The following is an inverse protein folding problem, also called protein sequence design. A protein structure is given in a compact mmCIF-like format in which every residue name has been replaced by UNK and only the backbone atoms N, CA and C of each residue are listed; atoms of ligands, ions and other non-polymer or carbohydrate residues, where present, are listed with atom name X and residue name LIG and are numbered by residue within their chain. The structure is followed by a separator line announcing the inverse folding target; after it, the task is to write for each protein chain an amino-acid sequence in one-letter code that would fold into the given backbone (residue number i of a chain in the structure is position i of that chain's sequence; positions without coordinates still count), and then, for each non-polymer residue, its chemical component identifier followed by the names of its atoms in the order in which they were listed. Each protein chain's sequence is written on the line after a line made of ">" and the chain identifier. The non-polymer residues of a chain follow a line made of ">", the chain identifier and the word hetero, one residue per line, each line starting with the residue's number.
data_IF_031970388897
#
_entry.id   IF_031970388897
#
_cell.length_a   1.000
_cell.length_b   1.000
_cell.length_c   1.000
_cell.angle_alpha   90.00
_cell.angle_beta   90.00
_cell.angle_gamma   90.00
#
_symmetry.space_group_name_H-M   'P 1'
#
loop_
_entity.id
_entity.type
_entity.pdbx_description
1 polymer ?
#
# COMPACT_ATOMS: atom_id res chain seq x y z
N UNK A 1 -37.71 -15.23 -7.20
CA UNK A 1 -36.76 -15.35 -7.91
C UNK A 1 -36.60 -13.52 -8.34
N UNK A 2 -35.55 -13.22 -7.54
CA UNK A 2 -35.10 -12.12 -7.73
C UNK A 2 -33.73 -11.76 -6.77
N UNK A 3 -32.69 -12.46 -7.65
CA UNK A 3 -31.22 -12.25 -7.70
C UNK A 3 -30.92 -10.85 -7.87
N UNK A 4 -30.86 -9.90 -6.99
CA UNK A 4 -30.59 -8.85 -8.02
C UNK A 4 -28.78 -8.09 -7.16
N UNK A 5 -27.87 -8.55 -7.80
CA UNK A 5 -26.80 -7.97 -8.33
C UNK A 5 -26.27 -7.12 -6.50
N UNK A 6 -25.26 -8.21 -6.30
CA UNK A 6 -24.23 -8.12 -5.58
C UNK A 6 -23.12 -7.82 -6.30
N UNK A 7 -22.76 -6.58 -6.60
CA UNK A 7 -21.58 -6.42 -7.93
C UNK A 7 -20.74 -4.91 -7.38
N UNK A 8 -20.88 -4.89 -5.82
CA UNK A 8 -19.70 -4.18 -5.82
C UNK A 8 -19.02 -4.01 -4.30
N UNK A 9 -17.46 -4.89 -4.99
CA UNK A 9 -16.31 -4.68 -4.25
C UNK A 9 -15.46 -5.43 -4.02
N UNK A 10 -14.45 -4.74 -5.93
CA UNK A 10 -13.75 -5.29 -6.37
C UNK A 10 -12.65 -4.37 -7.09
N UNK A 11 -12.69 -2.91 -6.92
CA UNK A 11 -11.87 -1.82 -7.26
C UNK A 11 -11.48 -1.18 -6.03
N UNK A 12 -11.50 -1.39 -5.51
CA UNK A 12 -10.69 -0.46 -3.54
C UNK A 12 -9.08 -0.73 -4.24
N UNK A 13 -8.39 -2.58 -3.85
CA UNK A 13 -7.45 -2.51 -3.84
C UNK A 13 -6.22 -1.86 -4.96
N UNK A 14 -6.85 -1.77 -6.19
CA UNK A 14 -6.00 -1.64 -7.27
C UNK A 14 -5.57 0.04 -7.14
N UNK A 15 -6.01 0.97 -6.61
CA UNK A 15 -6.02 2.15 -6.61
C UNK A 15 -4.89 2.95 -5.66
N UNK A 16 -5.46 1.78 -4.07
CA UNK A 16 -4.22 1.84 -3.09
C UNK A 16 -2.63 1.51 -3.72
N UNK A 17 -2.73 0.31 -4.48
CA UNK A 17 -1.58 0.05 -4.88
C UNK A 17 -0.77 0.99 -5.96
N UNK A 18 -1.51 1.55 -6.97
CA UNK A 18 -1.44 2.52 -8.11
C UNK A 18 -0.39 3.59 -7.11
N UNK A 19 -1.03 4.40 -5.93
CA UNK A 19 -0.73 5.48 -5.30
C UNK A 19 0.28 5.33 -4.39
N UNK A 20 0.71 3.81 -3.80
CA UNK A 20 1.69 3.64 -3.18
C UNK A 20 2.99 3.30 -4.30
N UNK A 21 2.71 2.82 -5.48
CA UNK A 21 3.57 2.94 -6.03
C UNK A 21 4.19 4.03 -6.48
N UNK A 22 3.63 5.15 -6.66
CA UNK A 22 3.64 6.61 -7.07
C UNK A 22 4.65 7.47 -6.56
N UNK A 23 4.24 6.87 -4.90
CA UNK A 23 5.05 7.71 -3.40
C UNK A 23 6.32 6.86 -3.41
N UNK A 24 5.86 5.32 -3.69
CA UNK A 24 7.90 4.74 -4.03
C UNK A 24 8.89 5.72 -5.09
N UNK A 25 7.75 5.54 -6.16
CA UNK A 25 8.38 6.09 -7.06
C UNK A 25 9.11 7.52 -7.16
N UNK A 26 8.48 8.58 -6.72
CA UNK A 26 9.02 9.67 -5.98
C UNK A 26 10.05 9.97 -5.16
N UNK A 27 9.75 8.87 -4.22
CA UNK A 27 10.75 8.95 -3.11
C UNK A 27 11.69 7.65 -2.91
N UNK A 28 11.76 7.22 -4.67
CA UNK A 28 12.97 5.96 -4.34
C UNK A 28 13.26 5.75 -6.26
N UNK A 29 13.74 6.51 -6.56
CA UNK A 29 13.84 6.41 -8.38
C UNK A 29 14.63 5.11 -8.24
N UNK A 30 14.19 4.47 -10.00
CA UNK A 30 14.79 3.57 -10.08
C UNK A 30 14.57 2.50 -9.54
N UNK A 31 13.42 2.05 -8.46
CA UNK A 31 12.85 1.20 -8.04
C UNK A 31 12.23 0.38 -9.10
N UNK A 32 12.08 -0.75 -9.37
CA UNK A 32 11.14 -1.29 -10.17
C UNK A 32 10.26 -1.82 -9.94
N UNK A 33 9.08 -1.19 -10.72
CA UNK A 33 7.60 -1.12 -10.60
C UNK A 33 7.19 -2.70 -9.67
N UNK A 34 7.95 -4.04 -10.04
CA UNK A 34 7.34 -5.15 -9.98
C UNK A 34 7.85 -5.15 -8.41
N UNK A 35 9.27 -4.63 -8.02
CA UNK A 35 9.74 -5.00 -6.19
C UNK A 35 8.66 -3.76 -5.60
N UNK A 36 8.08 -3.13 -6.12
CA UNK A 36 6.77 -1.67 -5.61
C UNK A 36 5.28 -2.41 -5.32
N UNK A 37 5.14 -3.16 -6.06
CA UNK A 37 3.87 -3.75 -6.30
C UNK A 37 4.25 -4.43 -5.34
N UNK A 38 5.32 -5.75 -5.59
CA UNK A 38 4.91 -7.24 -4.19
C UNK A 38 5.57 -6.73 -3.04
N UNK A 39 5.70 -5.44 -2.77
CA UNK A 39 6.31 -4.65 -1.26
C UNK A 39 4.66 -4.10 -0.46
N UNK A 40 3.77 -3.60 -1.85
CA UNK A 40 2.40 -3.48 -1.50
C UNK A 40 1.64 -4.33 -1.27
N UNK A 41 1.82 -5.32 -1.71
CA UNK A 41 1.17 -6.80 -1.33
C UNK A 41 1.39 -7.54 -0.16
N UNK A 42 2.68 -6.92 -0.09
CA UNK A 42 3.33 -7.56 1.48
C UNK A 42 2.59 -7.20 2.92
N UNK A 43 2.71 -5.54 2.41
CA UNK A 43 2.25 -4.62 3.49
C UNK A 43 0.63 -4.66 3.16
N UNK A 44 -0.18 -4.86 2.90
CA UNK A 44 -1.29 -5.25 2.69
C UNK A 44 -2.04 -6.04 3.86
N UNK A 45 -1.33 -7.58 3.87
CA UNK A 45 -1.02 -8.30 4.83
C UNK A 45 -0.45 -7.76 6.61
N UNK A 46 0.30 -6.89 6.67
CA UNK A 46 1.27 -6.44 7.51
C UNK A 46 1.25 -5.67 8.01
N UNK A 47 0.23 -4.45 7.20
CA UNK A 47 0.61 -2.82 7.73
C UNK A 47 -0.11 -2.86 9.38
N UNK A 48 -1.29 -3.74 9.49
CA UNK A 48 -1.99 -3.55 11.41
C UNK A 48 -0.91 -4.37 12.02
N UNK A 49 0.22 -5.12 11.85
CA UNK A 49 1.45 -5.38 12.89
C UNK A 49 2.69 -4.34 13.15
N UNK A 50 2.36 -3.10 12.56
CA UNK A 50 3.26 -2.37 12.03
C UNK A 50 4.57 -2.90 11.42
N UNK A 51 4.90 -3.84 11.07
CA UNK A 51 6.08 -4.86 10.79
C UNK A 51 6.43 -4.68 9.08
N UNK A 52 7.78 -4.47 9.16
CA UNK A 52 8.27 -4.38 7.77
C UNK A 52 9.09 -5.65 7.13
N UNK A 53 8.63 -6.80 7.87
CA UNK A 53 9.71 -7.92 7.75
C UNK A 53 9.87 -9.10 6.52
N UNK A 54 8.58 -7.97 5.59
CA UNK A 54 8.86 -8.81 3.81
C UNK A 54 9.87 -8.59 3.13
N UNK A 55 10.35 -9.77 2.60
CA UNK A 55 11.25 -9.40 1.55
C UNK A 55 11.37 -8.23 0.84
N UNK A 56 10.74 -7.87 -0.08
CA UNK A 56 10.45 -6.92 -0.99
C UNK A 56 10.11 -5.78 -0.51
N UNK A 57 9.78 -5.46 0.62
CA UNK A 57 9.94 -4.43 1.94
C UNK A 57 10.92 -3.97 1.95
N UNK A 58 11.86 -4.75 2.71
CA UNK A 58 13.36 -4.47 3.45
C UNK A 58 14.24 -4.37 1.82
N UNK A 59 13.98 -4.95 1.04
CA UNK A 59 14.77 -4.77 -0.21
C UNK A 59 14.66 -3.01 -0.52
N UNK A 60 13.63 -2.75 -0.44
CA UNK A 60 13.03 -0.88 -0.91
C UNK A 60 13.43 -0.39 0.36
N UNK A 61 13.65 -0.27 1.39
CA UNK A 61 13.78 0.41 2.87
C UNK A 61 15.64 0.29 2.59
N UNK A 62 16.43 -1.16 2.02
CA UNK A 62 17.35 -1.17 2.21
C UNK A 62 18.34 -0.22 1.42
N UNK A 63 17.59 -0.21 -0.24
CA UNK A 63 17.92 0.54 -0.88
C UNK A 63 17.79 1.81 -1.37
N UNK A 64 16.88 2.61 -0.21
CA UNK A 64 16.15 3.97 -0.23
C UNK A 64 16.28 4.74 1.13
N UNK A 65 17.43 5.52 1.36
CA UNK A 65 17.47 5.95 2.35
C UNK A 65 16.41 6.88 3.55
N UNK A 66 15.52 7.18 1.98
CA UNK A 66 14.16 8.42 2.55
C UNK A 66 13.02 7.64 2.78
N UNK A 67 12.82 6.08 2.83
CA UNK A 67 11.26 5.51 3.13
C UNK A 67 12.42 4.27 4.54
N UNK A 68 11.68 4.38 5.17
CA UNK A 68 11.39 3.42 6.40
C UNK A 68 10.37 3.03 6.30
N UNK A 69 10.38 2.38 7.08
CA UNK A 69 9.57 1.11 7.60
C UNK A 69 8.25 2.05 8.01
N UNK A 70 8.42 3.10 9.43
CA UNK A 70 7.43 3.58 9.59
C UNK A 70 6.60 4.59 8.52
N UNK A 71 7.38 4.88 7.66
CA UNK A 71 6.89 5.74 6.48
C UNK A 71 6.11 4.96 5.70
N UNK A 72 6.29 3.96 5.56
CA UNK A 72 5.30 2.96 4.42
C UNK A 72 4.53 2.54 5.40
N UNK A 73 4.33 2.03 6.21
CA UNK A 73 3.05 1.67 7.23
C UNK A 73 2.32 2.99 7.52
N UNK A 74 2.71 4.18 7.54
CA UNK A 74 1.70 5.27 7.75
C UNK A 74 1.27 5.84 6.73
N UNK A 75 1.97 5.34 5.38
CA UNK A 75 1.20 5.98 3.95
C UNK A 75 0.36 4.42 3.21
N UNK A 76 0.95 3.60 3.82
CA UNK A 76 -0.45 2.29 3.57
C UNK A 76 -1.11 2.41 4.47
N UNK A 77 -0.82 3.13 5.71
CA UNK A 77 -2.53 3.08 6.42
C UNK A 77 -3.85 4.16 5.98
N UNK A 78 -2.89 5.19 5.93
CA UNK A 78 -3.56 6.37 4.97
C UNK A 78 -4.18 5.97 3.92
N UNK A 79 -3.72 5.70 2.84
CA UNK A 79 -4.52 5.02 1.89
C UNK A 79 -5.66 3.96 2.06
N UNK A 80 -5.35 3.09 3.11
CA UNK A 80 -6.54 2.29 3.59
C UNK A 80 -7.64 2.59 4.23
N UNK A 81 -7.10 3.89 4.96
CA UNK A 81 -8.24 4.90 5.91
C UNK A 81 -8.60 5.62 4.39
N UNK A 82 -8.47 6.30 3.45
CA UNK A 82 -9.24 6.78 2.38
C UNK A 82 -9.88 5.79 1.61
N UNK A 83 -9.36 4.66 1.42
CA UNK A 83 -10.41 3.37 0.66
C UNK A 83 -11.61 3.41 0.89
N UNK A 84 -11.68 3.12 2.76
CA UNK A 84 -12.90 2.41 3.34
C UNK A 84 -13.75 3.69 4.01
N UNK A 85 -13.62 5.02 3.44
CA UNK A 85 -14.36 6.25 3.33
C UNK A 85 -14.43 6.89 5.20
N UNK A 86 -13.33 5.97 5.68
CA UNK A 86 -13.35 6.17 7.36
C UNK A 86 -11.80 7.26 7.32
N UNK A 87 -12.86 8.61 6.90
CA UNK A 87 -12.29 9.82 7.16
C UNK A 87 -12.76 10.56 8.72
N UNK A 88 -12.40 10.40 9.08
CA UNK A 88 -12.33 10.87 10.68
C UNK A 88 -11.50 12.41 10.43
N UNK A 89 -12.27 13.61 9.80
CA UNK A 89 -11.91 14.81 9.68
C UNK A 89 -11.36 15.30 11.04
N UNK A 90 -9.93 15.64 10.95
CA UNK A 90 -9.69 17.10 11.52
C UNK A 90 -9.96 18.23 11.45
#
# INVERSE_FOLDING_TARGET
>A
MFFTFLLISSTSNAGMIDHFMSWVDENCEGTGKLLIKKSAIELIKTYKEKECHGFFTKKIINKCEKITCEKMIEEFSSLKEKETGNVIGQ
#
